data_IF_557640564162
#
_entry.id   IF_557640564162
#
_cell.length_a   1.000
_cell.length_b   1.000
_cell.length_c   1.000
_cell.angle_alpha   90.00
_cell.angle_beta   90.00
_cell.angle_gamma   90.00
#
_symmetry.space_group_name_H-M   'P 1'
#
loop_
_entity.id
_entity.type
_entity.pdbx_description
1 polymer ?
#
# COMPACT_ATOMS: atom_id res chain seq x y z
N UNK A 1 2.23 11.89 -11.69
CA UNK A 1 1.57 11.71 -12.64
C UNK A 1 0.47 13.13 -12.92
N UNK A 2 0.10 13.97 -13.68
CA UNK A 2 -1.17 15.02 -13.28
C UNK A 2 -2.33 14.46 -13.26
N UNK A 3 -2.86 14.76 -12.35
CA UNK A 3 -4.32 14.04 -11.81
C UNK A 3 -4.30 12.96 -10.71
N UNK A 4 -3.47 12.29 -10.83
CA UNK A 4 -3.15 11.43 -10.31
C UNK A 4 -3.13 11.55 -8.77
N UNK A 5 -3.60 10.52 -7.60
CA UNK A 5 -3.31 10.76 -5.93
C UNK A 5 -2.04 11.20 -5.72
N UNK A 6 -1.46 12.08 -4.48
CA UNK A 6 -0.58 12.65 -4.31
C UNK A 6 0.21 11.36 -3.88
N UNK A 7 -0.33 10.06 -2.83
CA UNK A 7 0.62 9.22 -2.65
C UNK A 7 1.17 8.05 -4.12
N UNK A 8 0.46 8.69 -4.88
CA UNK A 8 1.22 7.91 -6.11
C UNK A 8 2.57 8.10 -7.22
N UNK A 9 3.28 7.42 -6.82
CA UNK A 9 4.65 8.50 -7.00
C UNK A 9 5.22 7.81 -8.45
N UNK A 10 4.15 6.83 -9.24
CA UNK A 10 4.68 7.11 -10.30
C UNK A 10 4.09 5.57 -11.26
N UNK A 11 4.22 5.09 -12.19
CA UNK A 11 3.91 4.10 -12.78
C UNK A 11 5.13 2.80 -13.60
N UNK A 12 4.95 1.82 -13.15
CA UNK A 12 5.60 0.84 -13.58
C UNK A 12 5.55 -0.44 -14.72
N UNK A 13 6.16 -0.66 -15.69
CA UNK A 13 5.67 -2.13 -16.09
C UNK A 13 6.03 -3.16 -15.49
N UNK A 14 4.68 -4.23 -15.22
CA UNK A 14 4.96 -5.35 -14.94
C UNK A 14 4.58 -6.25 -15.63
N UNK A 15 5.84 -7.12 -16.94
CA UNK A 15 5.49 -7.82 -17.59
C UNK A 15 4.33 -7.22 -18.30
N UNK A 16 4.14 -6.22 -19.05
CA UNK A 16 3.38 -5.76 -20.28
C UNK A 16 2.28 -5.13 -19.14
N UNK A 17 1.83 -5.14 -17.67
CA UNK A 17 0.76 -4.65 -17.21
C UNK A 17 1.16 -3.44 -16.64
N UNK A 18 0.71 -2.42 -17.23
CA UNK A 18 1.12 -0.91 -16.01
C UNK A 18 0.31 -1.20 -14.92
N UNK A 19 1.17 -1.21 -14.16
CA UNK A 19 1.19 -0.73 -12.49
C UNK A 19 1.08 0.66 -11.64
N UNK A 20 0.32 1.01 -10.81
CA UNK A 20 0.51 1.96 -10.09
C UNK A 20 1.57 2.10 -8.89
N UNK A 21 2.82 2.86 -8.77
CA UNK A 21 3.65 2.69 -7.73
C UNK A 21 3.01 3.67 -6.39
N UNK A 22 2.69 3.17 -5.24
CA UNK A 22 2.27 3.35 -4.40
C UNK A 22 3.25 4.13 -3.36
N UNK A 23 3.35 5.10 -2.44
CA UNK A 23 4.17 5.75 -0.97
C UNK A 23 2.78 5.11 -0.29
N UNK A 24 3.39 3.84 0.66
CA UNK A 24 2.29 3.72 1.41
C UNK A 24 2.44 4.90 2.91
N UNK A 25 4.24 5.55 2.98
CA UNK A 25 4.14 6.36 4.12
C UNK A 25 3.02 7.58 4.76
N UNK A 26 2.41 8.27 4.22
CA UNK A 26 1.13 8.85 4.46
C UNK A 26 -0.08 7.89 5.43
N UNK A 27 -0.13 6.57 4.66
CA UNK A 27 -0.89 5.48 5.47
C UNK A 27 -0.71 5.25 6.86
N UNK A 28 0.71 5.12 6.91
CA UNK A 28 1.84 4.79 8.15
C UNK A 28 1.80 5.82 9.28
N UNK A 29 1.68 7.05 8.57
CA UNK A 29 2.23 7.90 9.49
C UNK A 29 3.75 8.24 9.63
N UNK A 30 4.82 7.84 8.81
CA UNK A 30 5.63 7.73 8.35
C UNK A 30 5.85 9.09 7.53
N UNK A 31 7.03 9.78 7.67
CA UNK A 31 8.12 10.85 6.79
C UNK A 31 7.81 10.25 5.42
N UNK A 32 7.10 11.29 4.22
CA UNK A 32 7.16 11.09 3.06
C UNK A 32 8.70 10.80 2.95
N UNK A 33 9.25 10.22 2.02
CA UNK A 33 10.89 10.58 1.47
C UNK A 33 10.85 9.61 0.00
N UNK A 34 11.65 10.65 -0.55
CA UNK A 34 12.16 10.44 -1.64
C UNK A 34 12.23 8.38 -1.71
N UNK A 35 12.41 7.71 -3.03
CA UNK A 35 12.77 6.55 -2.99
C UNK A 35 14.10 6.35 -3.26
N UNK A 36 14.83 5.38 -2.70
CA UNK A 36 15.85 4.97 -2.55
C UNK A 36 16.62 3.86 -3.39
N UNK A 37 17.72 3.34 -3.94
CA UNK A 37 18.07 2.22 -4.78
C UNK A 37 17.88 0.98 -4.09
N UNK A 38 17.72 0.96 -2.47
CA UNK A 38 17.73 -0.42 -1.85
C UNK A 38 16.35 -0.76 -1.80
N UNK A 39 15.20 0.48 -2.00
CA UNK A 39 13.90 0.14 -1.68
C UNK A 39 13.71 -0.81 -2.64
N UNK A 40 12.33 -1.37 -2.34
CA UNK A 40 11.70 -2.47 -2.65
C UNK A 40 10.62 -2.34 -3.16
N UNK A 41 9.63 -2.95 -4.32
CA UNK A 41 8.05 -2.42 -4.80
C UNK A 41 7.35 -3.94 -4.61
N UNK A 42 6.44 -4.22 -3.85
CA UNK A 42 5.71 -5.44 -3.36
C UNK A 42 4.69 -5.26 -4.34
N UNK A 43 4.61 -5.93 -5.15
CA UNK A 43 3.53 -6.22 -6.13
C UNK A 43 2.31 -6.98 -5.58
N UNK A 44 0.99 -6.15 -5.29
CA UNK A 44 -0.01 -6.56 -4.79
C UNK A 44 -1.44 -6.56 -5.57
N UNK A 45 -2.15 -7.95 -5.08
CA UNK A 45 -3.46 -7.73 -5.98
C UNK A 45 -5.05 -7.09 -4.99
N UNK A 46 -4.67 -5.79 -5.07
CA UNK A 46 -6.12 -5.63 -4.08
C UNK A 46 -7.67 -5.90 -4.90
N UNK A 47 -8.27 -5.91 -4.49
CA UNK A 47 -9.82 -6.32 -5.18
C UNK A 47 -10.34 -5.48 -6.28
N UNK A 48 -9.51 -3.85 -6.26
CA UNK A 48 -9.98 -3.22 -7.31
C UNK A 48 -8.98 -3.42 -8.66
N UNK A 49 -8.05 -3.50 -8.38
CA UNK A 49 -6.64 -3.54 -9.35
C UNK A 49 -5.39 -3.77 -8.51
N UNK A 50 -4.27 -4.36 -9.66
CA UNK A 50 -2.95 -4.86 -9.15
C UNK A 50 -2.26 -3.15 -8.83
N UNK A 51 -1.41 -3.44 -8.19
CA UNK A 51 -0.35 -2.06 -7.48
C UNK A 51 0.80 -2.29 -7.12
N UNK A 52 1.50 -1.78 -6.71
CA UNK A 52 3.23 -1.73 -6.37
C UNK A 52 2.98 -1.11 -5.11
N UNK A 53 3.50 -1.31 -4.14
CA UNK A 53 3.68 -0.52 -2.49
C UNK A 53 5.00 -0.65 -2.70
N UNK A 54 5.69 0.21 -2.19
CA UNK A 54 6.94 0.87 -2.05
C UNK A 54 6.97 0.43 -0.54
N UNK A 55 8.46 0.37 -0.63
CA UNK A 55 8.72 -0.65 0.87
C UNK A 55 10.65 -0.18 1.17
N UNK A 56 10.72 0.31 2.57
CA UNK A 56 12.25 0.64 2.98
C UNK A 56 12.85 -1.27 3.01
N UNK A 57 12.58 -1.68 3.39
CA UNK A 57 13.05 -3.40 3.43
C UNK A 57 11.93 -3.83 3.76
N UNK A 58 12.14 -5.38 3.69
CA UNK A 58 12.05 -6.66 3.54
C UNK A 58 11.90 -7.97 4.25
N UNK A 59 11.78 -8.22 5.78
CA UNK A 59 12.82 -8.41 6.54
C UNK A 59 12.71 -10.65 6.49
N UNK A 60 10.74 -10.57 6.14
CA UNK A 60 11.22 -12.06 5.63
C UNK A 60 9.05 -12.65 5.57
N UNK A 61 9.34 -13.59 6.01
CA UNK A 61 7.57 -14.06 5.67
C UNK A 61 7.22 -14.93 6.86
N UNK A 62 6.16 -14.50 7.83
CA UNK A 62 5.89 -15.00 9.20
C UNK A 62 4.67 -15.98 8.85
N UNK A 63 4.36 -17.04 9.62
CA UNK A 63 2.95 -17.93 9.16
C UNK A 63 2.65 -17.67 10.46
N UNK A 64 1.71 -16.66 11.31
CA UNK A 64 1.50 -16.82 12.33
C UNK A 64 -0.28 -17.66 12.93
N UNK A 65 -0.19 -18.01 14.08
CA UNK A 65 -1.24 -18.82 14.23
C UNK A 65 -2.37 -17.63 14.45
N UNK A 66 -3.53 -18.21 14.38
CA UNK A 66 -4.75 -17.33 14.25
C UNK A 66 -4.87 -16.85 15.67
N UNK A 67 -4.54 -16.99 16.83
CA UNK A 67 -4.36 -16.69 18.04
C UNK A 67 -3.72 -15.36 17.86
N UNK A 68 -2.60 -15.85 17.52
CA UNK A 68 -1.78 -14.67 17.62
C UNK A 68 -2.27 -13.40 16.72
N UNK A 69 -2.78 -13.03 16.20
CA UNK A 69 -3.66 -12.20 15.42
C UNK A 69 -5.29 -11.77 16.46
N UNK A 70 -4.68 -9.94 16.54
CA UNK A 70 -5.39 -9.51 17.15
C UNK A 70 -5.84 -8.60 16.01
N UNK A 71 -7.55 -8.00 16.29
CA UNK A 71 -8.33 -7.15 15.71
C UNK A 71 -7.56 -5.74 16.28
N UNK A 72 -7.68 -4.94 15.16
CA UNK A 72 -7.14 -3.50 15.08
C UNK A 72 -8.29 -2.74 15.89
N UNK A 73 -9.36 -3.19 14.98
CA UNK A 73 -10.76 -2.10 15.09
C UNK A 73 -11.11 -1.57 16.47
N UNK A 74 -10.66 -2.98 17.60
CA UNK A 74 -11.12 -2.78 18.85
C UNK A 74 -10.46 -1.76 19.99
N UNK A 75 -9.04 -0.83 18.96
CA UNK A 75 -8.99 -0.10 19.94
C UNK A 75 -7.61 0.92 19.89
N UNK A 76 -8.11 0.89 18.25
CA UNK A 76 -7.39 1.78 17.42
C UNK A 76 -8.56 2.77 16.50
N UNK A 77 -9.77 3.67 16.61
CA UNK A 77 -10.63 4.14 16.09
C UNK A 77 -10.21 5.44 15.42
N UNK A 78 -10.42 5.12 13.97
CA UNK A 78 -9.85 5.78 12.61
C UNK A 78 -8.48 5.25 12.46
N UNK A 79 -8.07 3.91 12.32
CA UNK A 79 -7.17 3.06 11.73
C UNK A 79 -7.08 2.92 10.60
N UNK A 80 -7.59 3.81 9.62
CA UNK A 80 -8.06 3.73 8.09
C UNK A 80 -7.74 2.67 7.64
N UNK A 81 -6.20 2.37 7.34
CA UNK A 81 -5.89 0.85 6.68
C UNK A 81 -5.08 -0.17 7.74
N UNK A 82 -5.20 -0.17 8.82
CA UNK A 82 -5.11 -1.08 9.26
C UNK A 82 -6.38 -2.44 10.17
N UNK A 83 -6.27 -3.44 9.79
CA UNK A 83 -6.79 -4.63 9.85
C UNK A 83 -6.32 -5.74 11.24
N UNK A 84 -5.49 -5.39 11.97
CA UNK A 84 -4.91 -6.09 12.89
C UNK A 84 -3.61 -6.27 13.07
N UNK A 85 -3.33 -6.55 14.27
CA UNK A 85 -1.96 -6.72 14.79
C UNK A 85 -1.52 -8.35 15.24
N UNK A 86 -0.34 -8.30 15.03
CA UNK A 86 0.57 -9.51 15.98
C UNK A 86 1.76 -9.30 16.30
N UNK A 87 1.99 -9.84 17.02
CA UNK A 87 2.93 -9.60 18.45
C UNK A 87 3.96 -10.63 18.36
N UNK A 88 4.93 -9.88 16.95
CA UNK A 88 6.16 -10.83 16.91
C UNK A 88 7.55 -10.76 17.85
N UNK A 89 8.27 -11.44 17.85
CA UNK A 89 9.12 -11.43 18.62
C UNK A 89 10.26 -10.05 18.91
N UNK A 90 10.01 -9.54 17.90
CA UNK A 90 11.09 -8.02 17.93
C UNK A 90 10.25 -7.19 17.83
N UNK A 91 8.68 -7.01 18.35
CA UNK A 91 7.50 -5.96 18.24
C UNK A 91 6.15 -6.30 17.66
N UNK A 92 5.58 -4.95 17.60
CA UNK A 92 4.23 -5.01 17.22
C UNK A 92 4.10 -4.54 15.52
N UNK A 93 3.96 -6.07 14.66
CA UNK A 93 3.40 -5.90 13.11
C UNK A 93 2.31 -5.42 13.07
N UNK A 94 2.47 -4.40 12.12
CA UNK A 94 0.40 -4.11 11.79
C UNK A 94 0.18 -4.54 10.67
N UNK A 95 -1.06 -5.48 10.93
CA UNK A 95 -1.31 -5.93 9.41
C UNK A 95 -2.21 -5.31 8.53
N UNK A 96 -2.30 -4.33 7.41
CA UNK A 96 -3.26 -3.54 6.35
C UNK A 96 -4.04 -4.21 5.55
N UNK A 97 -5.07 -3.48 5.71
CA UNK A 97 -6.22 -3.81 4.38
C UNK A 97 -5.84 -3.71 3.08
N UNK A 98 -5.29 -4.30 2.48
CA UNK A 98 -4.59 -3.26 1.22
C UNK A 98 -5.78 -2.64 0.21
N UNK A 99 -7.18 -3.08 0.41
CA UNK A 99 -8.51 -2.38 -0.39
C UNK A 99 -8.69 -1.34 0.44
N UNK A 100 -8.01 -0.52 1.46
CA UNK A 100 -8.29 0.09 2.10
C UNK A 100 -6.73 1.49 1.73
N UNK A 101 -5.92 1.46 1.14
CA UNK A 101 -5.11 2.21 1.00
C UNK A 101 -5.32 3.54 0.32
N UNK A 102 -6.01 3.23 -0.66
CA UNK A 102 -6.68 4.30 -1.36
C UNK A 102 -8.05 4.25 -1.18
N UNK A 103 -8.57 5.60 -0.75
CA UNK A 103 -9.89 6.10 -0.52
C UNK A 103 -10.51 5.85 -2.17
N UNK A 104 -11.96 5.72 -1.92
CA UNK A 104 -12.77 5.95 -3.46
C UNK A 104 -12.42 7.12 -4.25
N UNK A 105 -12.12 8.11 -3.73
CA UNK A 105 -11.46 9.20 -4.47
C UNK A 105 -10.77 9.09 -4.84
N UNK A 106 -9.36 8.67 -4.02
CA UNK A 106 -8.17 8.39 -4.68
C UNK A 106 -8.43 7.37 -5.92
N UNK A 107 -8.78 6.27 -5.78
CA UNK A 107 -9.45 5.19 -6.77
C UNK A 107 -9.63 5.83 -8.14
N UNK A 108 -10.90 6.67 -7.89
CA UNK A 108 -11.63 7.35 -9.12
C UNK A 108 -10.72 8.01 -10.11
N UNK A 109 -9.55 9.11 -9.18
CA UNK A 109 -9.13 9.40 -9.80
C UNK A 109 -8.05 9.02 -10.14
N UNK A 110 -7.31 7.96 -10.12
CA UNK A 110 -5.98 7.35 -10.35
C UNK A 110 -6.74 6.54 -11.58
N UNK A 111 -7.89 6.01 -11.76
CA UNK A 111 -8.31 5.36 -12.93
C UNK A 111 -8.40 6.80 -13.60
N UNK A 112 -8.52 7.87 -13.87
CA UNK A 112 -9.20 8.55 -14.68
C UNK A 112 -7.76 9.28 -15.34
N UNK A 113 -6.72 9.69 -14.14
CA UNK A 113 -5.45 9.39 -14.79
C UNK A 113 -4.94 8.70 -15.69
N UNK A 114 -4.61 7.35 -14.87
CA UNK A 114 -4.98 6.65 -16.36
C UNK A 114 -5.38 6.16 -17.60
N UNK A 115 -6.24 6.84 -17.69
CA UNK A 115 -7.41 6.52 -18.84
C UNK A 115 -6.97 7.77 -19.52
N UNK A 116 -6.76 9.10 -19.12
CA UNK A 116 -6.33 9.99 -19.65
C UNK A 116 -4.53 9.87 -20.73
N UNK A 117 -3.73 8.75 -20.10
CA UNK A 117 -2.68 8.86 -20.75
C UNK A 117 -2.73 7.51 -21.52
N UNK A 118 -3.88 6.72 -21.85
CA UNK A 118 -4.00 5.88 -22.96
C UNK A 118 -4.30 6.09 -24.08
N UNK A 119 -4.95 7.70 -23.83
CA UNK A 119 -5.48 8.55 -24.99
C UNK A 119 -4.54 9.39 -25.38
N UNK A 120 -3.50 9.82 -24.92
CA UNK A 120 -2.56 10.51 -25.35
C UNK A 120 -1.65 10.13 -26.49
#
# INVERSE_FOLDING_TARGET
>A
MPGAPVCVLGLIDVRGDVVAVIDPADRFGDPVREPAMHDHLLIVNGARRKMALLANEVHGVVAPEPTDVSDAGNWLPGAGCVSGTLRGAEGLVLIHNLDAFLSLEEEDSLERALEARQNA
#
